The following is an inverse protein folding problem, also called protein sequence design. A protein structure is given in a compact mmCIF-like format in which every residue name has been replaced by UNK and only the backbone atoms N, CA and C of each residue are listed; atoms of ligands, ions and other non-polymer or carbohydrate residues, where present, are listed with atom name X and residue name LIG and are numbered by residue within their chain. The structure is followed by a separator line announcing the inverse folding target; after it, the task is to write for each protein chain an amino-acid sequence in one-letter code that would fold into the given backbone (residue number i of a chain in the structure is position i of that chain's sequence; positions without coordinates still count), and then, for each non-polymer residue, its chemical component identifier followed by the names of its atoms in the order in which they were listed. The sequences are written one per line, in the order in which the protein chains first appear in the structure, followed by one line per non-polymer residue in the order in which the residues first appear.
data_IF_174933236751
#
_entry.id   IF_174933236751
#
_cell.length_a   1.000
_cell.length_b   1.000
_cell.length_c   1.000
_cell.angle_alpha   90.00
_cell.angle_beta   90.00
_cell.angle_gamma   90.00
#
_symmetry.space_group_name_H-M   'P 1'
#
loop_
_entity.id
_entity.type
_entity.pdbx_description
1 polymer ?
#
# COMPACT_ATOMS: atom_id res chain seq x y z
N UNK A 1 26.78 -11.85 1.30
CA UNK A 1 26.21 -12.49 2.44
C UNK A 1 25.99 -11.59 3.34
N UNK A 2 25.62 -9.98 3.41
CA UNK A 2 24.93 -9.59 4.03
C UNK A 2 23.88 -8.95 4.10
N UNK A 3 23.17 -9.73 2.96
CA UNK A 3 21.63 -9.58 3.17
C UNK A 3 20.50 -10.35 4.14
N UNK A 4 21.39 -11.94 4.21
CA UNK A 4 20.73 -12.48 5.01
C UNK A 4 20.73 -12.29 6.46
N UNK A 5 21.81 -11.29 7.21
CA UNK A 5 22.07 -11.12 8.42
C UNK A 5 21.00 -10.15 8.85
N UNK A 6 21.04 -8.98 7.74
CA UNK A 6 19.92 -8.18 8.08
C UNK A 6 18.43 -8.60 7.49
N UNK A 7 17.68 -9.19 7.39
CA UNK A 7 16.74 -9.91 7.28
C UNK A 7 16.30 -10.84 8.37
N UNK A 8 17.33 -11.52 8.53
CA UNK A 8 17.16 -12.47 10.55
C UNK A 8 17.16 -11.09 11.51
N UNK A 9 18.18 -10.45 11.68
CA UNK A 9 18.11 -9.33 12.83
C UNK A 9 16.60 -8.40 12.98
N UNK A 10 16.11 -7.85 11.31
CA UNK A 10 14.51 -7.32 11.26
C UNK A 10 14.35 -8.58 12.01
N UNK A 11 13.89 -9.63 11.57
CA UNK A 11 12.53 -10.48 11.11
C UNK A 11 12.68 -10.44 13.26
N UNK A 12 13.24 -10.58 13.72
CA UNK A 12 13.61 -11.06 15.26
C UNK A 12 13.10 -9.80 15.98
N UNK A 13 13.50 -8.00 15.18
CA UNK A 13 13.04 -7.05 16.15
C UNK A 13 11.88 -6.77 15.37
N UNK A 14 11.17 -7.21 14.55
CA UNK A 14 9.90 -7.19 14.39
C UNK A 14 8.59 -7.99 14.96
N UNK A 15 9.39 -9.46 15.35
CA UNK A 15 8.49 -9.63 16.16
C UNK A 15 8.51 -9.75 17.65
N UNK A 16 9.65 -8.78 18.21
CA UNK A 16 9.56 -8.37 19.48
C UNK A 16 8.95 -6.92 19.70
N UNK A 17 9.34 -6.39 18.96
CA UNK A 17 8.15 -4.98 19.05
C UNK A 17 6.77 -4.62 18.26
N UNK A 18 6.70 -5.58 17.42
CA UNK A 18 4.92 -5.68 16.83
C UNK A 18 4.18 -6.36 17.65
N UNK A 19 4.02 -6.37 19.03
CA UNK A 19 3.25 -7.07 19.90
C UNK A 19 1.80 -6.68 20.02
N UNK A 20 0.61 -7.49 20.22
CA UNK A 20 -0.33 -6.73 20.46
C UNK A 20 -0.75 -5.87 22.17
N UNK A 21 0.20 -6.01 22.44
CA UNK A 21 0.60 -4.91 23.86
C UNK A 21 1.46 -3.78 23.83
N UNK A 22 2.42 -3.77 22.69
CA UNK A 22 3.25 -2.82 22.38
C UNK A 22 2.60 -1.95 21.32
N UNK A 23 1.38 -2.26 20.36
CA UNK A 23 0.58 -1.31 19.81
C UNK A 23 0.00 -0.44 20.42
N UNK A 24 -0.72 -1.35 21.49
CA UNK A 24 -1.87 -0.89 22.36
C UNK A 24 -1.27 0.19 22.94
N UNK A 25 -0.21 -0.05 24.04
CA UNK A 25 1.04 0.71 24.55
C UNK A 25 0.94 2.16 23.45
N UNK A 26 1.65 2.27 22.32
CA UNK A 26 1.75 3.05 21.44
C UNK A 26 0.63 3.89 21.04
N UNK A 27 -0.42 3.85 20.64
CA UNK A 27 -1.56 3.92 20.91
C UNK A 27 -2.10 5.12 22.30
N UNK A 28 -1.84 4.68 23.08
CA UNK A 28 -2.16 5.19 24.41
C UNK A 28 -1.56 6.14 24.71
N UNK A 29 -0.13 5.52 24.47
CA UNK A 29 0.86 7.17 24.51
C UNK A 29 0.74 8.27 23.56
N UNK A 30 0.36 7.67 22.41
CA UNK A 30 -0.18 8.49 21.11
C UNK A 30 -1.35 9.06 21.72
N UNK A 31 -2.18 9.27 22.39
CA UNK A 31 -3.51 9.34 23.03
C UNK A 31 -4.37 8.88 21.25
N UNK A 32 -4.56 8.11 20.73
CA UNK A 32 -4.96 7.23 19.30
C UNK A 32 -5.81 6.57 20.11
N UNK A 33 -5.71 5.73 21.40
CA UNK A 33 -6.84 4.58 21.87
C UNK A 33 -6.90 4.57 23.34
N UNK A 34 -7.55 4.66 24.29
CA UNK A 34 -8.78 5.40 23.26
C UNK A 34 -8.57 6.57 23.20
N UNK A 35 -9.42 7.27 22.03
CA UNK A 35 -9.37 8.25 21.54
C UNK A 35 -9.05 9.69 22.63
N UNK A 36 -8.02 10.64 22.44
CA UNK A 36 -7.37 11.97 23.60
C UNK A 36 -6.97 12.73 22.39
N UNK A 37 -8.03 13.71 22.07
CA UNK A 37 -7.45 14.67 21.40
C UNK A 37 -6.75 15.67 21.29
N UNK A 38 -6.67 16.24 22.76
CA UNK A 38 -5.47 17.12 23.17
C UNK A 38 -4.20 16.66 23.32
N UNK A 39 -3.89 15.10 23.52
CA UNK A 39 -2.80 14.67 23.02
C UNK A 39 -2.49 14.53 22.23
N UNK A 40 -3.22 14.03 20.85
CA UNK A 40 -2.94 13.87 19.64
C UNK A 40 -2.54 15.65 18.98
N UNK A 41 -3.09 16.53 19.41
CA UNK A 41 -3.05 17.91 18.77
C UNK A 41 -1.68 18.42 19.70
N UNK A 42 -1.28 18.03 20.95
CA UNK A 42 0.04 18.82 21.69
C UNK A 42 1.14 18.09 20.42
N UNK A 43 1.35 16.69 20.19
CA UNK A 43 1.87 15.86 19.80
C UNK A 43 2.35 16.84 18.36
N UNK A 44 1.55 17.34 17.98
CA UNK A 44 1.17 17.70 16.41
C UNK A 44 2.33 18.95 16.42
N UNK A 45 3.47 18.97 15.36
CA UNK A 45 4.40 20.22 15.06
C UNK A 45 2.82 21.40 13.94
N UNK A 46 2.70 22.52 14.84
CA UNK A 46 2.56 23.70 14.37
C UNK A 46 2.95 24.00 12.99
N UNK A 47 2.30 23.73 11.86
CA UNK A 47 2.50 23.89 10.58
C UNK A 47 3.09 25.07 10.69
N UNK A 48 4.60 25.12 10.29
CA UNK A 48 5.61 26.09 9.95
C UNK A 48 5.27 26.60 8.53
N UNK A 49 3.54 27.63 8.33
CA UNK A 49 3.36 28.37 7.32
C UNK A 49 3.67 29.64 7.82
N UNK A 50 4.74 29.91 8.61
CA UNK A 50 5.00 31.46 8.80
C UNK A 50 6.52 31.59 8.77
N UNK A 51 7.36 31.60 8.03
CA UNK A 51 9.03 32.02 7.21
C UNK A 51 9.51 31.71 6.45
N UNK A 52 8.13 32.01 5.31
CA UNK A 52 9.29 32.26 4.16
C UNK A 52 9.66 33.68 3.46
N UNK A 53 10.92 34.30 3.40
CA UNK A 53 10.83 35.52 3.43
C UNK A 53 10.19 36.50 3.16
N UNK A 54 10.16 38.03 3.62
CA UNK A 54 9.61 38.80 3.38
C UNK A 54 10.62 39.58 1.95
N UNK A 55 9.87 39.39 1.28
CA UNK A 55 9.91 40.09 0.08
C UNK A 55 8.99 41.09 -0.20
N UNK A 56 9.75 42.32 0.21
CA UNK A 56 8.99 43.65 -0.07
C UNK A 56 8.21 44.12 -1.39
N UNK A 57 7.20 43.84 -1.26
CA UNK A 57 6.45 44.45 -2.59
C UNK A 57 5.82 45.81 -1.98
N UNK A 58 6.35 47.17 -2.84
CA UNK A 58 6.21 48.15 -2.62
C UNK A 58 4.61 48.30 -2.98
N UNK A 59 4.88 49.01 -2.01
CA UNK A 59 2.86 49.93 -1.98
C UNK A 59 2.29 50.53 -3.47
N UNK A 60 1.48 49.56 -4.02
CA UNK A 60 0.54 50.30 -5.29
C UNK A 60 -0.76 50.01 -4.31
N UNK A 61 -1.53 51.43 -4.31
CA UNK A 61 -2.88 51.85 -3.86
C UNK A 61 -4.18 50.58 -3.70
N UNK A 62 -4.78 50.77 -2.22
CA UNK A 62 -5.66 50.25 -1.99
C UNK A 62 -7.01 50.95 -3.20
N UNK A 63 -7.87 49.75 -3.43
CA UNK A 63 -9.36 49.67 -3.60
C UNK A 63 -10.42 48.73 -3.37
N UNK A 64 -10.68 48.26 -2.50
CA UNK A 64 -12.08 47.80 -2.67
C UNK A 64 -11.80 45.94 -2.08
N UNK A 65 -12.41 45.73 -0.76
CA UNK A 65 -12.40 45.13 0.38
C UNK A 65 -13.76 43.82 -0.70
N UNK A 66 -13.53 42.73 -1.28
CA UNK A 66 -14.12 41.62 -1.37
C UNK A 66 -13.89 40.96 -0.13
N UNK A 67 -14.61 40.80 1.14
CA UNK A 67 -15.22 40.06 2.16
C UNK A 67 -15.35 38.87 1.43
N UNK A 68 -14.86 37.70 1.01
CA UNK A 68 -15.61 36.44 0.72
C UNK A 68 -15.07 35.78 0.76
N UNK A 69 -15.04 34.14 0.90
CA UNK A 69 -15.01 32.90 1.42
C UNK A 69 -13.78 32.27 0.89
N UNK A 70 -12.58 32.36 1.16
CA UNK A 70 -11.26 31.82 1.15
C UNK A 70 -11.12 30.60 -0.23
N UNK A 71 -11.43 31.13 -1.72
CA UNK A 71 -11.99 30.25 -2.35
C UNK A 71 -10.35 29.57 -2.98
N UNK A 72 -10.26 28.45 -2.32
CA UNK A 72 -9.24 27.72 -2.42
C UNK A 72 -9.17 27.22 -4.08
N UNK A 73 -8.23 27.16 -5.02
CA UNK A 73 -8.01 26.70 -5.82
C UNK A 73 -8.36 25.27 -6.35
N UNK A 74 -9.73 24.75 -6.73
CA UNK A 74 -10.27 23.69 -7.20
C UNK A 74 -9.36 23.47 -8.05
N UNK A 75 -8.31 22.73 -8.09
CA UNK A 75 -7.18 21.66 -9.14
C UNK A 75 -8.16 20.51 -9.90
N UNK A 76 -8.16 20.61 -10.78
CA UNK A 76 -8.52 19.26 -11.79
C UNK A 76 -8.66 18.04 -11.62
N UNK A 77 -9.11 17.20 -11.51
CA UNK A 77 -8.62 15.78 -11.49
C UNK A 77 -8.40 14.56 -12.40
N UNK A 78 -9.84 15.13 -13.19
CA UNK A 78 -10.08 14.78 -14.22
C UNK A 78 -9.87 15.68 -15.61
N UNK A 79 -9.73 14.47 -17.31
CA UNK A 79 -9.17 15.66 -18.64
C UNK A 79 -10.54 16.03 -18.87
N UNK A 80 -11.66 15.91 -18.53
CA UNK A 80 -12.58 16.87 -18.92
C UNK A 80 -12.80 17.97 -18.41
N UNK A 81 -12.37 17.65 -16.81
CA UNK A 81 -12.33 19.19 -16.22
C UNK A 81 -11.08 20.02 -16.38
N UNK A 82 -9.75 19.47 -16.91
CA UNK A 82 -8.68 20.11 -17.13
C UNK A 82 -9.11 21.30 -18.73
N UNK A 83 -9.82 20.44 -19.69
CA UNK A 83 -10.13 21.22 -21.07
C UNK A 83 -11.21 22.31 -20.50
N UNK A 84 -11.90 21.71 -19.80
CA UNK A 84 -13.04 23.24 -18.92
C UNK A 84 -12.53 24.16 -18.66
N UNK A 85 -11.57 23.80 -17.90
CA UNK A 85 -10.86 24.93 -17.07
C UNK A 85 -9.66 25.89 -18.72
N UNK A 86 -9.01 25.42 -19.45
CA UNK A 86 -8.46 25.71 -20.42
C UNK A 86 -9.05 26.67 -21.40
N UNK A 87 -10.58 25.92 -21.76
CA UNK A 87 -11.28 26.99 -22.61
C UNK A 87 -11.80 28.38 -21.76
N UNK A 88 -12.25 28.23 -20.55
CA UNK A 88 -12.16 29.38 -19.63
C UNK A 88 -11.16 30.34 -19.99
N UNK A 89 -9.50 30.02 -19.29
CA UNK A 89 -8.79 30.49 -19.37
C UNK A 89 -8.31 31.56 -20.18
N UNK A 90 -8.73 30.31 -21.69
CA UNK A 90 -8.06 31.05 -22.94
C UNK A 90 -9.20 32.09 -23.28
N UNK A 91 -10.40 32.25 -23.20
CA UNK A 91 -10.88 32.71 -23.34
C UNK A 91 -11.05 34.41 -22.22
N UNK A 92 -10.71 34.03 -20.96
CA UNK A 92 -9.90 35.20 -20.17
C UNK A 92 -8.90 35.96 -20.62
N UNK A 93 -7.98 34.86 -21.75
CA UNK A 93 -6.70 35.49 -21.66
C UNK A 93 -7.05 36.81 -23.21
N UNK A 94 -8.05 36.17 -24.05
CA UNK A 94 -8.62 36.65 -25.20
C UNK A 94 -8.89 37.79 -24.83
N UNK A 95 -10.32 37.85 -24.21
CA UNK A 95 -10.67 39.74 -23.75
C UNK A 95 -9.65 40.18 -23.00
N UNK A 96 -8.80 40.07 -22.71
CA UNK A 96 -7.68 40.87 -21.95
C UNK A 96 -6.80 41.12 -22.77
N UNK A 97 -6.70 41.28 -24.14
CA UNK A 97 -5.45 41.39 -24.51
C UNK A 97 -4.08 41.34 -24.57
N UNK A 98 -4.12 39.92 -23.58
CA UNK A 98 -2.85 39.96 -22.86
C UNK A 98 -1.63 39.04 -23.56
N UNK A 99 -0.47 39.87 -23.81
CA UNK A 99 0.59 39.27 -23.78
C UNK A 99 1.06 37.67 -23.11
N UNK A 100 0.33 37.41 -22.71
CA UNK A 100 0.01 36.26 -21.61
C UNK A 100 -0.34 35.04 -22.34
N UNK A 101 -1.06 35.25 -23.47
CA UNK A 101 -1.67 34.18 -23.97
C UNK A 101 -1.33 32.84 -24.55
N UNK A 102 -0.10 33.22 -25.03
CA UNK A 102 1.31 32.17 -25.38
C UNK A 102 1.64 31.24 -24.32
N UNK A 103 2.01 31.73 -22.89
CA UNK A 103 2.06 31.26 -21.56
C UNK A 103 1.32 30.62 -20.93
N UNK A 104 -0.36 31.03 -21.24
CA UNK A 104 -1.31 30.29 -21.12
C UNK A 104 -1.28 29.22 -21.89
N UNK A 105 -0.84 29.10 -22.92
CA UNK A 105 -1.19 28.24 -24.18
C UNK A 105 0.40 26.89 -23.57
N UNK A 106 1.25 27.45 -23.40
CA UNK A 106 2.12 26.36 -22.87
C UNK A 106 2.01 25.81 -21.48
N UNK A 107 1.18 26.54 -21.14
CA UNK A 107 0.98 25.44 -19.33
C UNK A 107 -0.17 24.59 -19.66
N UNK A 108 -1.37 24.83 -20.56
CA UNK A 108 -2.55 23.89 -20.90
C UNK A 108 -1.85 22.90 -21.90
N UNK A 109 -1.05 23.03 -22.46
CA UNK A 109 -0.05 22.00 -23.22
C UNK A 109 0.44 21.36 -22.44
N UNK A 110 1.02 21.45 -21.64
CA UNK A 110 2.25 20.70 -20.15
C UNK A 110 0.79 20.17 -19.38
N UNK A 111 0.00 21.05 -18.80
CA UNK A 111 -0.96 20.21 -18.17
C UNK A 111 -1.63 18.92 -19.12
N UNK A 112 -2.18 19.17 -20.05
CA UNK A 112 -2.65 18.12 -21.25
C UNK A 112 -1.69 16.90 -21.04
N UNK A 113 -0.30 17.21 -21.25
CA UNK A 113 0.57 16.03 -21.32
C UNK A 113 0.88 15.20 -20.09
N UNK A 114 0.99 15.97 -18.64
CA UNK A 114 1.38 15.30 -17.56
C UNK A 114 -0.16 14.62 -17.25
N UNK A 115 -1.65 14.55 -17.51
CA UNK A 115 -2.38 14.02 -17.66
C UNK A 115 -2.55 13.01 -18.12
N UNK A 116 -1.71 12.99 -19.99
CA UNK A 116 -1.74 11.99 -20.53
C UNK A 116 -0.86 10.78 -20.28
N UNK A 117 0.05 11.27 -19.55
CA UNK A 117 1.28 10.65 -19.01
C UNK A 117 0.95 9.99 -17.20
N UNK A 118 0.05 10.23 -16.71
CA UNK A 118 -0.76 9.89 -15.72
C UNK A 118 -1.69 9.09 -15.74
N UNK A 119 -1.83 9.22 -16.78
CA UNK A 119 -3.01 7.91 -17.50
C UNK A 119 -2.43 6.97 -17.55
N UNK A 120 -1.61 6.92 -18.58
CA UNK A 120 -0.44 5.93 -19.49
C UNK A 120 0.22 5.19 -17.96
N UNK A 121 0.65 5.67 -17.64
CA UNK A 121 1.37 4.89 -15.79
C UNK A 121 0.30 4.20 -14.92
N UNK A 122 -1.00 4.50 -15.04
CA UNK A 122 -2.49 3.70 -14.08
C UNK A 122 -2.51 3.12 -14.96
N UNK A 123 -2.57 2.70 -16.68
CA UNK A 123 -3.04 2.01 -16.77
C UNK A 123 -1.93 1.01 -16.52
N UNK A 124 -0.56 1.09 -16.78
CA UNK A 124 0.21 0.44 -16.70
C UNK A 124 0.72 -0.71 -15.56
N UNK A 125 0.09 0.44 -14.83
CA UNK A 125 0.53 -0.36 -13.11
C UNK A 125 -0.15 -0.80 -12.76
N UNK A 126 -1.67 -0.72 -13.72
CA UNK A 126 -3.09 -1.59 -13.00
C UNK A 126 -2.71 -3.03 -14.09
N UNK A 127 -2.02 -3.12 -15.35
CA UNK A 127 -1.73 -4.22 -16.24
C UNK A 127 -0.91 -4.81 -14.79
N UNK A 128 -0.01 -4.58 -14.59
CA UNK A 128 1.45 -4.66 -13.57
C UNK A 128 0.73 -5.87 -12.60
N UNK A 129 -0.38 -5.03 -11.74
CA UNK A 129 -1.20 -5.29 -10.49
C UNK A 129 -1.59 -6.82 -11.43
N UNK A 130 -2.43 -6.73 -11.83
CA UNK A 130 -3.02 -8.09 -12.81
C UNK A 130 -2.36 -9.35 -12.78
N UNK A 131 -1.17 -9.06 -13.62
CA UNK A 131 -0.30 -9.99 -14.17
C UNK A 131 0.58 -10.19 -12.30
N UNK A 132 0.68 -9.70 -11.19
CA UNK A 132 1.73 -10.06 -10.00
C UNK A 132 0.34 -11.05 -9.15
N UNK A 133 -1.06 -10.17 -9.38
CA UNK A 133 -2.10 -11.31 -9.08
C UNK A 133 -2.23 -12.40 -9.73
N UNK A 134 -2.04 -12.88 -10.81
CA UNK A 134 -2.04 -14.00 -11.71
C UNK A 134 -0.68 -14.70 -11.31
N UNK A 135 0.35 -13.65 -11.32
CA UNK A 135 1.89 -14.64 -10.57
C UNK A 135 1.83 -15.53 -9.49
N UNK A 136 1.03 -14.62 -8.32
CA UNK A 136 0.47 -15.11 -7.10
C UNK A 136 -0.30 -16.21 -6.93
N UNK A 137 -1.31 -16.21 -7.54
CA UNK A 137 -2.19 -17.30 -7.87
C UNK A 137 -1.64 -18.80 -8.31
N UNK A 138 -1.06 -18.33 -9.78
CA UNK A 138 -0.22 -19.03 -9.66
C UNK A 138 0.87 -19.99 -9.09
N UNK A 139 1.64 -19.22 -8.29
CA UNK A 139 2.56 -19.82 -7.49
C UNK A 139 1.67 -20.52 -6.19
N UNK A 140 0.42 -20.00 -5.43
CA UNK A 140 -0.16 -20.13 -4.82
C UNK A 140 -0.59 -22.10 -4.87
N UNK A 141 -1.06 -21.91 -6.15
CA UNK A 141 -1.91 -23.46 -6.54
C UNK A 141 -0.69 -23.94 -6.88
N UNK A 142 0.82 -23.71 -7.25
CA UNK A 142 1.86 -24.81 -7.34
C UNK A 142 1.94 -25.32 -6.23
N UNK A 143 1.94 -24.54 -4.90
CA UNK A 143 1.96 -24.71 -3.57
C UNK A 143 0.98 -25.56 -3.16
N UNK A 144 -0.11 -26.34 -4.14
CA UNK A 144 -1.63 -26.69 -3.46
C UNK A 144 -1.68 -27.86 -4.79
N UNK A 145 -0.85 -28.84 -4.67
CA UNK A 145 -0.83 -30.38 -5.23
C UNK A 145 -0.76 -30.29 -6.51
N UNK A 146 0.69 -31.13 -6.96
CA UNK A 146 0.78 -31.81 -7.99
C UNK A 146 0.40 -33.76 -7.42
N UNK A 147 -0.91 -33.73 -8.46
CA UNK A 147 -1.20 -34.68 -8.49
C UNK A 147 -1.57 -35.48 -7.03
N UNK A 148 -1.22 -36.61 -6.84
CA UNK A 148 -1.52 -37.48 -6.02
C UNK A 148 -0.43 -36.77 -4.40
N UNK A 149 -0.11 -36.17 -4.50
CA UNK A 149 1.44 -35.32 -3.80
C UNK A 149 0.90 -34.31 -3.63
N UNK A 150 0.78 -34.32 -1.97
CA UNK A 150 0.72 -32.93 -1.45
C UNK A 150 2.31 -32.51 -0.96
N UNK A 151 2.80 -30.82 -1.45
CA UNK A 151 3.64 -30.44 -0.75
C UNK A 151 3.69 -30.27 0.81
N UNK A 152 4.17 -31.36 1.23
CA UNK A 152 4.08 -31.20 3.13
C UNK A 152 5.59 -29.71 3.48
N UNK A 153 4.33 -29.08 3.79
CA UNK A 153 5.15 -28.05 4.79
C UNK A 153 5.41 -28.76 6.38
N UNK A 154 6.33 -28.02 6.76
CA UNK A 154 7.56 -28.23 7.91
C UNK A 154 6.02 -29.17 9.10
N UNK A 155 4.85 -28.42 9.21
CA UNK A 155 3.94 -28.89 9.67
C UNK A 155 3.14 -30.41 9.67
N UNK A 156 3.34 -30.64 8.77
CA UNK A 156 3.04 -31.62 8.20
C UNK A 156 4.14 -32.72 8.32
N UNK A 157 5.00 -32.33 8.16
CA UNK A 157 6.48 -33.33 8.48
C UNK A 157 6.21 -33.53 10.25
N UNK A 158 6.16 -32.99 10.95
CA UNK A 158 6.17 -32.93 12.69
C UNK A 158 4.85 -33.74 12.62
N UNK A 159 3.68 -33.32 12.35
CA UNK A 159 2.40 -34.59 12.41
C UNK A 159 2.58 -35.82 12.06
N UNK A 160 3.45 -36.06 11.23
CA UNK A 160 4.02 -37.09 10.37
C UNK A 160 4.60 -37.74 11.55
N UNK A 161 5.87 -37.19 12.35
CA UNK A 161 6.61 -37.85 13.05
C UNK A 161 5.58 -38.12 14.32
N UNK A 162 5.41 -37.34 14.83
CA UNK A 162 4.32 -37.83 15.77
C UNK A 162 3.43 -38.79 15.78
N UNK A 163 2.94 -38.77 14.58
CA UNK A 163 1.97 -40.32 14.27
C UNK A 163 2.89 -41.66 14.41
N UNK A 164 4.20 -41.29 13.84
CA UNK A 164 4.93 -42.45 13.86
C UNK A 164 5.32 -43.01 15.27
N UNK A 165 6.09 -41.90 16.03
CA UNK A 165 6.38 -41.86 17.48
C UNK A 165 5.03 -42.55 17.93
N UNK A 166 3.58 -42.38 18.06
CA UNK A 166 2.89 -42.45 19.12
C UNK A 166 2.54 -44.10 18.17
N UNK A 167 2.43 -44.60 17.08
CA UNK A 167 2.81 -46.43 16.33
C UNK A 167 3.44 -46.89 16.90
N UNK A 168 4.95 -46.52 16.93
CA UNK A 168 5.91 -47.06 17.97
C UNK A 168 5.63 -47.14 19.20
N UNK A 169 4.98 -46.66 19.68
CA UNK A 169 4.83 -46.66 20.94
C UNK A 169 3.69 -47.71 21.46
N UNK A 170 3.42 -48.00 20.56
CA UNK A 170 1.88 -49.46 20.55
C UNK A 170 3.18 -50.37 20.62
N UNK A 171 2.48 -51.56 21.68
CA UNK A 171 2.96 -52.48 21.65
C UNK A 171 2.69 -53.14 20.57
N UNK A 172 3.83 -54.16 19.71
CA UNK A 172 3.44 -55.07 18.60
C UNK A 172 2.50 -56.20 18.88
N UNK A 173 1.28 -56.19 18.74
CA UNK A 173 0.71 -57.02 19.05
C UNK A 173 0.97 -58.56 17.95
N UNK A 174 1.70 -59.20 18.76
CA UNK A 174 1.87 -60.71 17.54
C UNK A 174 1.13 -61.34 16.90
N UNK A 175 1.49 -61.01 15.27
CA UNK A 175 0.03 -62.00 14.60
C UNK A 175 0.34 -63.49 14.70
N UNK A 176 -0.26 -64.24 15.58
CA UNK A 176 -0.23 -65.98 15.66
C UNK A 176 -0.64 -65.90 14.44
N UNK A 177 0.08 -66.72 13.53
CA UNK A 177 -0.09 -67.60 12.29
C UNK A 177 -1.19 -68.23 11.90
N UNK A 178 -1.96 -68.04 11.05
CA UNK A 178 -2.94 -69.46 10.82
C UNK A 178 -2.27 -70.00 9.56
N UNK A 179 -1.20 -71.21 10.46
CA UNK A 179 -1.07 -72.69 8.86
C UNK A 179 -1.64 -72.64 8.67
N UNK A 180 -2.51 -73.08 7.16
CA UNK A 180 -3.15 -73.63 6.36
C UNK A 180 -2.43 -74.85 6.20
N UNK A 181 -3.80 -75.67 6.33
CA UNK A 181 -3.38 -77.30 6.38
C UNK A 181 -3.96 -77.68 5.18
N UNK A 182 -3.16 -78.60 4.13
CA UNK A 182 -3.64 -79.28 2.80
C UNK A 182 -4.35 -80.18 3.05
N UNK A 183 -5.47 -80.45 2.29
CA UNK A 183 -6.05 -81.59 2.20
C UNK A 183 -4.68 -82.78 1.06
N UNK A 184 -5.42 -83.90 1.51
CA UNK A 184 -4.55 -84.96 0.79
C UNK A 184 -5.33 -85.60 -0.11
N UNK A 185 -5.22 -86.05 -0.95
CA UNK A 185 -6.15 -86.71 -2.08
C UNK A 185 -7.14 -86.01 -3.05
#
# INVERSE_FOLDING_TARGET
MFYIYYASSYSRAREAAFTPRNIRGAWKGAGLYPLRPDRVLQDMQKPQFAQAGTLKIDKVATSTSQDGPVRTPVTPVTMDALLSLRLRVEKSARAAEDSNAVLVQKLANAAELAFAERNLLFNDNRVLLDQNNESRTRQSVKNTIVGRAKMMEYADIVAAQEKRDKAEARPKGGKRGKRKQRPLY
#
